data_IF_355533255650
#
_entry.id   IF_355533255650
#
_cell.length_a   1.000
_cell.length_b   1.000
_cell.length_c   1.000
_cell.angle_alpha   90.00
_cell.angle_beta   90.00
_cell.angle_gamma   90.00
#
_symmetry.space_group_name_H-M   'P 1'
#
loop_
_entity.id
_entity.type
_entity.pdbx_description
1 polymer ?
#
# COMPACT_ATOMS: atom_id res chain seq x y z
N UNK A 1 11.97 -54.44 87.26
CA UNK A 1 12.20 -53.10 86.10
C UNK A 1 13.71 -52.54 86.30
N UNK A 2 14.72 -52.43 85.49
CA UNK A 2 15.51 -51.49 85.57
C UNK A 2 15.25 -49.95 85.82
N UNK A 3 15.61 -49.10 86.41
CA UNK A 3 15.15 -47.79 86.05
C UNK A 3 15.78 -47.73 84.94
N UNK A 4 15.63 -46.75 84.34
CA UNK A 4 15.92 -45.79 82.77
C UNK A 4 15.85 -44.69 83.21
N UNK A 5 16.66 -43.78 83.30
CA UNK A 5 16.84 -42.49 83.60
C UNK A 5 16.36 -41.71 82.65
N UNK A 6 16.06 -41.68 81.69
CA UNK A 6 15.56 -40.81 80.69
C UNK A 6 14.03 -40.77 80.35
N UNK A 7 13.09 -41.41 81.22
CA UNK A 7 11.78 -41.38 80.95
C UNK A 7 11.30 -40.76 82.66
N UNK A 8 10.78 -39.68 82.78
CA UNK A 8 10.13 -39.31 83.75
C UNK A 8 9.25 -40.26 84.79
N UNK A 9 8.96 -40.33 85.83
CA UNK A 9 8.37 -40.91 87.37
C UNK A 9 6.84 -40.90 86.89
N UNK A 10 6.33 -41.56 86.68
CA UNK A 10 4.57 -41.66 86.60
C UNK A 10 3.90 -40.82 88.01
N UNK A 11 2.92 -39.60 87.18
CA UNK A 11 2.36 -38.68 87.67
C UNK A 11 3.28 -37.41 88.22
N UNK A 12 5.09 -37.65 87.66
CA UNK A 12 5.97 -36.41 87.57
C UNK A 12 5.03 -34.90 87.08
N UNK A 13 5.04 -33.90 87.85
CA UNK A 13 5.10 -32.58 86.85
C UNK A 13 5.77 -32.76 85.85
N UNK A 14 5.18 -32.76 84.48
CA UNK A 14 6.30 -32.41 83.33
C UNK A 14 6.77 -31.04 83.35
N UNK A 15 7.92 -31.40 84.28
CA UNK A 15 8.67 -29.85 84.19
C UNK A 15 8.49 -29.23 82.75
N UNK A 16 8.53 -27.67 82.66
CA UNK A 16 8.74 -27.03 81.72
C UNK A 16 10.14 -26.43 81.40
N UNK A 17 11.12 -26.70 81.92
CA UNK A 17 12.32 -26.93 81.63
C UNK A 17 13.24 -27.83 80.15
N UNK A 18 12.82 -29.05 81.20
CA UNK A 18 13.06 -30.29 80.22
C UNK A 18 12.75 -29.78 78.56
N UNK A 19 11.25 -29.74 78.84
CA UNK A 19 10.46 -29.33 77.25
C UNK A 19 10.59 -28.31 76.46
N UNK A 20 10.97 -27.32 77.55
CA UNK A 20 11.56 -25.92 76.77
C UNK A 20 13.30 -26.52 76.09
N UNK A 21 14.23 -27.34 76.44
CA UNK A 21 15.05 -28.17 76.08
C UNK A 21 15.17 -28.70 74.71
N UNK A 22 14.18 -29.40 74.93
CA UNK A 22 13.98 -30.30 73.45
C UNK A 22 13.71 -29.27 72.67
N UNK A 23 12.41 -28.68 72.67
CA UNK A 23 11.95 -28.02 71.72
C UNK A 23 12.89 -27.05 70.91
N UNK A 24 13.56 -26.17 72.01
CA UNK A 24 14.98 -25.35 71.30
C UNK A 24 16.00 -26.34 70.83
N UNK A 25 16.34 -27.43 71.11
CA UNK A 25 17.33 -28.07 70.30
C UNK A 25 16.59 -28.64 68.76
N UNK A 26 15.07 -28.76 68.95
CA UNK A 26 14.69 -28.73 67.43
C UNK A 26 14.61 -28.15 66.09
N UNK A 27 14.29 -26.36 67.54
CA UNK A 27 14.07 -24.94 66.63
C UNK A 27 15.61 -24.80 65.96
N UNK A 28 17.21 -25.23 66.62
CA UNK A 28 18.32 -24.89 66.64
C UNK A 28 18.45 -25.93 65.31
N UNK A 29 17.85 -27.48 65.41
CA UNK A 29 18.61 -28.12 64.08
C UNK A 29 18.06 -27.67 62.82
N UNK A 30 16.74 -27.16 63.11
CA UNK A 30 15.65 -26.48 61.98
C UNK A 30 16.50 -25.17 61.29
N UNK A 31 17.16 -24.32 62.43
CA UNK A 31 17.50 -23.25 61.84
C UNK A 31 19.00 -23.61 61.29
N UNK A 32 19.71 -24.84 61.67
CA UNK A 32 21.06 -25.31 61.24
C UNK A 32 20.52 -25.38 59.81
N UNK A 33 19.44 -26.17 59.00
CA UNK A 33 19.59 -25.88 57.92
C UNK A 33 19.87 -25.03 56.92
N UNK A 34 21.05 -25.30 55.94
CA UNK A 34 21.43 -23.62 54.95
C UNK A 34 19.99 -23.84 54.21
N UNK A 35 20.01 -22.23 53.81
CA UNK A 35 18.96 -22.22 52.96
C UNK A 35 19.24 -22.51 51.70
N UNK A 36 18.87 -23.03 50.45
CA UNK A 36 19.08 -23.69 49.09
C UNK A 36 19.96 -21.99 48.75
N UNK A 37 20.36 -22.60 47.71
CA UNK A 37 21.40 -21.46 46.97
C UNK A 37 20.02 -20.94 46.31
N UNK A 38 20.25 -19.28 45.63
CA UNK A 38 19.62 -18.89 44.51
C UNK A 38 19.59 -19.51 43.48
N UNK A 39 18.67 -20.12 42.63
CA UNK A 39 18.52 -20.43 41.13
C UNK A 39 19.18 -19.50 40.48
N UNK A 40 19.66 -20.55 39.33
CA UNK A 40 20.14 -19.29 38.33
C UNK A 40 19.71 -18.86 37.86
N UNK A 41 20.04 -17.75 37.04
CA UNK A 41 19.35 -16.68 36.09
C UNK A 41 18.70 -17.55 35.26
N UNK A 42 17.72 -17.41 34.77
CA UNK A 42 16.76 -17.86 33.61
C UNK A 42 17.98 -17.58 32.26
N UNK A 43 17.41 -18.12 30.71
CA UNK A 43 18.28 -18.15 29.71
C UNK A 43 17.80 -16.67 29.32
N UNK A 44 18.76 -16.24 28.51
CA UNK A 44 18.21 -15.24 27.31
C UNK A 44 17.00 -15.63 26.55
N UNK A 45 16.34 -14.28 26.07
CA UNK A 45 14.75 -14.67 25.59
C UNK A 45 15.56 -14.71 23.93
N UNK A 46 14.59 -15.35 23.49
CA UNK A 46 15.06 -15.59 21.67
C UNK A 46 15.48 -13.88 20.88
N UNK A 47 15.85 -13.92 19.85
CA UNK A 47 16.29 -12.77 19.10
C UNK A 47 14.59 -12.40 18.58
N UNK A 48 14.34 -11.36 18.15
CA UNK A 48 13.20 -10.66 17.97
C UNK A 48 12.79 -10.90 16.68
N UNK A 49 11.37 -10.89 16.40
CA UNK A 49 11.25 -11.37 14.48
C UNK A 49 11.64 -10.49 13.76
N UNK A 50 12.46 -10.93 12.46
CA UNK A 50 12.39 -9.85 11.07
C UNK A 50 11.20 -8.91 11.25
N UNK A 51 12.34 -7.86 10.92
CA UNK A 51 11.37 -6.31 10.52
C UNK A 51 10.13 -6.62 9.44
N UNK A 52 9.15 -6.18 8.85
CA UNK A 52 8.31 -5.84 7.91
C UNK A 52 9.19 -5.74 6.74
N UNK A 53 8.50 -6.01 5.31
CA UNK A 53 9.23 -5.62 3.90
C UNK A 53 8.97 -3.91 3.72
N UNK A 54 9.76 -3.38 2.98
CA UNK A 54 9.94 -2.06 3.16
C UNK A 54 8.63 -1.95 1.90
N UNK A 55 8.27 -0.45 1.91
CA UNK A 55 7.15 -0.33 1.01
C UNK A 55 7.29 -0.65 -0.25
N UNK A 56 6.20 -0.75 -1.47
CA UNK A 56 6.65 -0.25 -2.80
C UNK A 56 7.01 0.92 -2.75
N UNK A 57 8.03 1.20 -4.50
CA UNK A 57 8.02 2.54 -4.32
C UNK A 57 7.19 3.49 -5.32
N UNK A 58 6.88 4.41 -5.10
CA UNK A 58 6.41 5.54 -5.60
C UNK A 58 6.34 5.31 -7.11
N UNK A 59 4.96 5.57 -7.69
CA UNK A 59 4.80 5.60 -9.08
C UNK A 59 5.35 6.73 -9.51
N UNK A 60 5.91 6.48 -10.73
CA UNK A 60 6.98 7.75 -11.67
C UNK A 60 5.75 8.75 -12.11
N UNK A 61 6.68 9.72 -12.19
CA UNK A 61 5.64 11.38 -12.94
C UNK A 61 4.86 10.61 -14.16
N UNK A 62 3.94 11.33 -14.37
CA UNK A 62 3.46 11.72 -16.02
C UNK A 62 4.09 12.02 -16.62
N UNK A 63 4.27 11.71 -18.16
CA UNK A 63 5.61 12.50 -18.87
C UNK A 63 5.05 13.37 -19.50
N UNK A 64 5.38 14.49 -20.01
CA UNK A 64 5.20 15.79 -20.53
C UNK A 64 3.91 15.37 -21.62
N UNK A 65 3.01 16.67 -21.75
CA UNK A 65 1.82 16.75 -23.10
C UNK A 65 2.92 16.76 -24.57
N UNK A 66 2.42 16.00 -25.51
CA UNK A 66 3.25 16.20 -26.76
C UNK A 66 2.86 17.04 -27.37
N UNK A 67 3.32 18.33 -27.77
CA UNK A 67 2.94 19.31 -28.42
C UNK A 67 2.86 19.51 -29.92
N UNK A 68 2.08 19.71 -30.65
CA UNK A 68 1.39 19.64 -31.92
C UNK A 68 2.39 21.24 -32.39
N UNK A 69 3.26 20.58 -33.80
CA UNK A 69 3.70 21.92 -34.29
C UNK A 69 2.26 22.70 -35.28
N UNK A 70 2.21 23.96 -35.44
CA UNK A 70 1.81 24.74 -36.64
C UNK A 70 1.55 24.11 -37.94
N UNK A 71 2.75 23.19 -38.24
CA UNK A 71 3.02 22.32 -39.71
C UNK A 71 2.17 21.04 -39.34
N UNK A 72 2.28 20.28 -37.75
CA UNK A 72 1.62 19.69 -37.58
C UNK A 72 0.34 19.53 -38.60
N UNK A 73 -0.30 20.88 -37.60
CA UNK A 73 -1.38 21.31 -37.95
C UNK A 73 -1.91 21.40 -39.01
N UNK A 74 -1.17 22.24 -39.56
CA UNK A 74 -1.31 22.41 -41.44
C UNK A 74 -1.69 21.26 -42.23
N UNK A 75 -0.43 20.52 -41.76
CA UNK A 75 -0.27 19.20 -42.46
C UNK A 75 -1.66 17.93 -42.24
N UNK A 76 -2.26 18.27 -41.09
CA UNK A 76 -3.72 17.77 -40.61
C UNK A 76 -4.07 17.99 -41.72
N UNK A 77 -4.64 19.70 -41.44
CA UNK A 77 -6.18 20.51 -42.07
C UNK A 77 -5.87 20.18 -43.44
N UNK A 78 -5.18 19.98 -44.68
CA UNK A 78 -4.95 19.93 -45.55
C UNK A 78 -5.70 18.17 -46.17
N UNK A 79 -5.19 17.06 -45.39
CA UNK A 79 -5.90 16.14 -45.26
C UNK A 79 -7.11 15.46 -45.39
N UNK A 80 -8.20 16.37 -44.14
CA UNK A 80 -9.31 16.42 -43.27
C UNK A 80 -10.42 17.06 -43.99
N UNK A 81 -9.79 17.86 -45.20
CA UNK A 81 -11.04 18.85 -45.63
C UNK A 81 -11.59 18.68 -47.12
N UNK A 82 -11.63 17.70 -47.23
CA UNK A 82 -12.00 17.39 -48.75
C UNK A 82 -13.43 17.98 -49.47
N UNK A 83 -13.68 18.74 -48.64
CA UNK A 83 -15.32 19.59 -49.27
C UNK A 83 -14.74 21.11 -50.03
N UNK A 84 -13.49 21.09 -50.21
CA UNK A 84 -13.42 22.18 -51.56
C UNK A 84 -13.04 21.43 -52.44
N UNK A 85 -13.74 20.69 -53.28
CA UNK A 85 -13.31 20.04 -54.84
C UNK A 85 -12.90 21.67 -55.39
N UNK A 86 -11.93 21.44 -55.59
CA UNK A 86 -11.55 22.79 -56.87
C UNK A 86 -12.62 23.37 -57.49
N UNK A 87 -13.64 23.89 -57.29
CA UNK A 87 -14.43 24.36 -57.37
C UNK A 87 -14.56 25.89 -57.70
N UNK A 88 -13.26 26.21 -58.91
CA UNK A 88 -13.01 27.64 -58.89
C UNK A 88 -14.27 28.77 -58.96
N UNK A 89 -14.00 29.91 -58.40
CA UNK A 89 -15.18 30.84 -57.91
C UNK A 89 -15.63 31.53 -58.81
N UNK A 90 -16.78 31.34 -59.20
CA UNK A 90 -17.95 32.19 -60.70
C UNK A 90 -17.46 33.40 -60.79
N UNK A 91 -16.05 33.79 -62.02
CA UNK A 91 -15.91 34.58 -62.44
C UNK A 91 -16.66 35.21 -63.63
N UNK A 92 -17.84 34.62 -63.75
CA UNK A 92 -18.90 34.78 -65.00
C UNK A 92 -19.72 36.10 -64.92
N UNK A 93 -19.50 36.84 -65.38
CA UNK A 93 -20.23 37.99 -65.56
C UNK A 93 -21.54 37.15 -66.21
N UNK A 94 -22.96 37.68 -65.57
CA UNK A 94 -24.19 37.57 -66.35
C UNK A 94 -24.80 38.78 -67.20
N UNK A 95 -24.67 38.92 -68.53
CA UNK A 95 -25.59 40.23 -69.24
C UNK A 95 -26.86 40.33 -68.34
N UNK A 96 -27.82 41.53 -68.75
CA UNK A 96 -29.17 41.53 -68.53
C UNK A 96 -29.53 42.08 -69.69
N UNK A 97 -30.43 41.18 -70.55
CA UNK A 97 -30.37 40.00 -70.50
C UNK A 97 -29.27 38.59 -70.58
N UNK A 98 -29.66 37.41 -69.87
CA UNK A 98 -28.67 36.67 -70.18
C UNK A 98 -28.89 36.09 -71.51
N UNK A 99 -27.52 36.20 -72.14
CA UNK A 99 -27.16 35.35 -73.55
C UNK A 99 -27.39 33.79 -72.97
N UNK A 100 -27.77 32.73 -74.32
CA UNK A 100 -27.72 31.41 -74.33
C UNK A 100 -26.62 30.57 -74.06
N UNK A 101 -25.07 31.61 -74.37
CA UNK A 101 -23.74 31.15 -74.07
C UNK A 101 -23.60 31.09 -72.68
N UNK A 102 -24.00 32.05 -71.63
CA UNK A 102 -23.56 32.22 -70.12
C UNK A 102 -24.76 31.33 -69.47
N UNK A 103 -26.06 31.18 -70.03
CA UNK A 103 -26.75 30.22 -69.41
C UNK A 103 -26.32 28.65 -69.85
N UNK A 104 -25.55 28.30 -70.60
CA UNK A 104 -25.22 27.19 -70.71
C UNK A 104 -23.82 26.86 -69.90
N UNK A 105 -22.95 28.05 -70.43
CA UNK A 105 -21.76 27.98 -68.53
C UNK A 105 -22.35 27.94 -67.37
N UNK A 106 -22.95 28.57 -66.98
CA UNK A 106 -23.45 28.02 -65.43
C UNK A 106 -24.22 26.82 -65.35
N UNK A 107 -24.84 26.40 -66.62
CA UNK A 107 -24.78 24.72 -66.87
C UNK A 107 -23.80 23.51 -66.59
N UNK A 108 -22.87 23.88 -67.30
CA UNK A 108 -22.02 23.43 -66.99
C UNK A 108 -20.82 22.75 -65.88
N UNK A 109 -20.88 24.35 -65.08
CA UNK A 109 -20.53 24.52 -63.83
C UNK A 109 -21.18 23.63 -62.88
N UNK A 110 -22.34 23.81 -62.92
CA UNK A 110 -23.56 23.22 -61.66
C UNK A 110 -23.12 21.78 -62.46
N UNK A 111 -22.99 21.01 -63.18
CA UNK A 111 -22.44 19.95 -63.73
C UNK A 111 -21.16 19.41 -63.47
N UNK A 112 -20.30 20.45 -63.37
CA UNK A 112 -18.99 19.97 -62.48
C UNK A 112 -18.91 20.03 -61.22
N UNK A 113 -19.77 20.87 -60.56
CA UNK A 113 -20.15 20.76 -58.77
C UNK A 113 -20.77 19.74 -58.61
N UNK A 114 -22.05 19.26 -59.27
CA UNK A 114 -22.76 18.11 -58.88
C UNK A 114 -21.50 16.63 -58.97
N UNK A 115 -20.81 16.79 -59.85
CA UNK A 115 -19.96 15.69 -60.45
C UNK A 115 -18.81 16.02 -59.32
N UNK A 116 -18.40 16.68 -58.97
CA UNK A 116 -17.28 17.12 -57.51
C UNK A 116 -18.33 16.56 -56.10
N UNK A 117 -19.60 16.99 -55.96
CA UNK A 117 -20.33 16.48 -54.58
C UNK A 117 -20.35 15.05 -54.53
N UNK A 118 -20.38 14.53 -55.91
CA UNK A 118 -20.43 12.90 -55.58
C UNK A 118 -19.67 12.24 -55.49
N UNK A 119 -18.34 12.42 -55.35
CA UNK A 119 -17.41 11.59 -55.58
C UNK A 119 -16.86 11.50 -54.46
#
# INVERSE_FOLDING_TARGET
MPYDPNYPPTNALIESAPMRAQFQGIVDLISSIPKGDPGDPGPQGPAGPQGPQGNDGAEGPQGPVGEVSFADLSNAIVGTSNNSNSIDVLGLAVSDPPTQAEVQQIADKVDELINALRR
#
